data_IF_109031561387
#
_entry.id   IF_109031561387
#
_cell.length_a   1.000
_cell.length_b   1.000
_cell.length_c   1.000
_cell.angle_alpha   90.00
_cell.angle_beta   90.00
_cell.angle_gamma   90.00
#
_symmetry.space_group_name_H-M   'P 1'
#
loop_
_entity.id
_entity.type
_entity.pdbx_description
1 polymer ?
#
# COMPACT_ATOMS: atom_id res chain seq x y z
N UNK A 1 -14.77 -10.40 4.43
CA UNK A 1 -14.25 -8.72 3.44
C UNK A 1 -15.71 -8.40 2.55
N UNK A 2 -15.65 -6.92 2.75
CA UNK A 2 -17.57 -6.63 2.64
C UNK A 2 -17.58 -6.06 1.42
N UNK A 3 -16.58 -5.80 0.40
CA UNK A 3 -16.98 -5.91 -1.09
C UNK A 3 -16.79 -4.71 -1.25
N UNK A 4 -16.20 -3.66 -0.55
CA UNK A 4 -16.47 -1.98 -0.62
C UNK A 4 -14.74 -1.91 -0.44
N UNK A 5 -14.29 -0.66 -1.19
CA UNK A 5 -13.38 0.02 -0.45
C UNK A 5 -13.16 0.23 0.78
N UNK A 6 -11.56 0.38 1.36
CA UNK A 6 -11.43 0.53 2.69
C UNK A 6 -11.77 1.82 3.17
N UNK A 7 -12.45 2.10 4.46
CA UNK A 7 -13.01 3.51 4.15
C UNK A 7 -12.18 4.55 4.55
N UNK A 8 -11.02 4.01 4.67
CA UNK A 8 -10.06 5.61 4.31
C UNK A 8 -9.19 5.85 3.39
N UNK A 9 -9.32 4.46 2.55
CA UNK A 9 -8.27 4.52 1.43
C UNK A 9 -8.93 6.17 0.56
N UNK A 10 -7.11 5.75 -0.06
CA UNK A 10 -7.48 7.61 -0.65
C UNK A 10 -8.08 7.03 -1.65
N UNK A 11 -8.78 8.38 -2.11
CA UNK A 11 -9.90 8.43 -2.85
C UNK A 11 -9.38 8.50 -4.45
N UNK A 12 -7.98 9.07 -4.64
CA UNK A 12 -7.60 9.10 -5.88
C UNK A 12 -6.92 7.41 -6.41
N UNK A 13 -6.79 6.60 -5.27
CA UNK A 13 -6.59 5.53 -4.92
C UNK A 13 -7.79 4.56 -5.66
N UNK A 14 -8.89 5.04 -5.16
CA UNK A 14 -10.22 4.46 -5.39
C UNK A 14 -10.25 4.42 -6.74
N UNK A 15 -10.28 5.51 -7.38
CA UNK A 15 -10.72 5.82 -8.79
C UNK A 15 -9.35 5.05 -9.93
N UNK A 16 -8.32 5.00 -9.23
CA UNK A 16 -7.44 4.45 -10.17
C UNK A 16 -7.70 2.64 -10.19
N UNK A 17 -7.81 1.83 -9.02
CA UNK A 17 -8.57 0.70 -8.45
C UNK A 17 -9.90 0.71 -9.78
N UNK A 18 -10.81 1.01 -9.38
CA UNK A 18 -12.20 1.14 -10.28
C UNK A 18 -11.51 0.92 -11.49
N UNK A 19 -11.03 1.91 -11.70
CA UNK A 19 -10.46 1.96 -14.02
C UNK A 19 -9.76 0.78 -14.17
N UNK A 20 -9.07 0.13 -13.22
CA UNK A 20 -8.50 -1.08 -13.10
C UNK A 20 -8.92 -2.20 -13.05
N UNK A 21 -9.63 -2.15 -11.78
CA UNK A 21 -10.64 -3.21 -11.31
C UNK A 21 -12.14 -3.32 -11.71
N UNK A 22 -12.96 -3.10 -12.96
CA UNK A 22 -13.91 -3.08 -13.23
C UNK A 22 -15.03 -3.57 -12.97
N UNK A 23 -15.84 -3.49 -11.81
CA UNK A 23 -17.07 -4.66 -11.41
C UNK A 23 -17.89 -5.55 -12.46
N UNK A 24 -17.93 -6.75 -12.24
CA UNK A 24 -18.48 -7.65 -12.73
C UNK A 24 -18.25 -8.21 -13.96
N UNK A 25 -16.47 -7.70 -14.57
CA UNK A 25 -15.92 -8.65 -15.14
C UNK A 25 -14.99 -9.27 -14.79
N UNK A 26 -15.12 -10.62 -15.34
CA UNK A 26 -13.63 -11.95 -14.94
C UNK A 26 -12.20 -11.19 -15.70
N UNK A 27 -11.68 -10.33 -14.75
CA UNK A 27 -10.80 -10.02 -15.30
C UNK A 27 -9.11 -10.31 -15.16
N UNK A 28 -8.79 -10.93 -15.13
CA UNK A 28 -6.89 -10.99 -14.63
C UNK A 28 -6.10 -9.74 -14.24
N UNK A 29 -6.63 -8.58 -13.93
CA UNK A 29 -6.04 -7.57 -14.16
C UNK A 29 -5.51 -7.06 -12.57
N UNK A 30 -4.09 -7.12 -13.20
CA UNK A 30 -3.07 -6.90 -11.62
C UNK A 30 -3.12 -5.06 -11.37
N UNK A 31 -2.81 -4.68 -10.33
CA UNK A 31 -2.02 -3.81 -9.48
C UNK A 31 -1.16 -3.75 -8.72
N UNK A 32 -0.06 -3.33 -8.58
CA UNK A 32 1.00 -3.20 -7.79
C UNK A 32 0.98 -3.09 -6.41
N UNK A 33 1.72 -3.45 -6.01
CA UNK A 33 1.56 -3.52 -3.90
C UNK A 33 1.79 -2.74 -3.26
N UNK A 34 3.27 -1.56 -3.64
CA UNK A 34 3.60 -0.57 -3.98
C UNK A 34 2.69 0.43 -4.89
N UNK A 35 2.10 1.88 -4.56
CA UNK A 35 1.53 2.62 -4.78
C UNK A 35 2.12 3.73 -5.83
N UNK A 36 3.94 3.14 -5.26
CA UNK A 36 4.69 4.22 -5.64
C UNK A 36 5.16 4.51 -7.41
N UNK A 37 5.92 5.69 -7.65
CA UNK A 37 6.18 5.59 -9.49
C UNK A 37 6.68 4.36 -10.01
N UNK A 38 6.39 4.01 -10.98
CA UNK A 38 6.33 2.82 -11.59
C UNK A 38 7.93 2.03 -11.43
N UNK A 39 8.67 3.20 -11.75
CA UNK A 39 9.90 2.84 -11.78
C UNK A 39 10.71 2.69 -9.91
N UNK A 40 9.96 3.11 -8.98
CA UNK A 40 9.84 2.81 -7.44
C UNK A 40 9.59 1.50 -7.35
N UNK A 41 7.85 1.14 -8.01
CA UNK A 41 7.35 0.21 -7.10
C UNK A 41 8.32 -1.43 -7.96
N UNK A 42 9.55 -1.55 -8.55
CA UNK A 42 10.02 -2.91 -8.73
C UNK A 42 11.47 -3.11 -7.66
N UNK A 43 11.35 -2.26 -6.73
CA UNK A 43 12.81 -1.81 -6.35
C UNK A 43 12.38 -2.69 -4.40
N UNK A 44 12.98 -3.41 -3.63
CA UNK A 44 13.07 -3.30 -2.25
C UNK A 44 13.77 -2.27 -1.61
N UNK A 45 12.50 -1.43 -0.89
CA UNK A 45 13.07 0.10 -0.15
C UNK A 45 11.55 0.11 0.59
N UNK A 46 11.57 1.04 1.14
CA UNK A 46 10.26 1.58 2.23
C UNK A 46 9.41 2.54 1.13
N UNK A 47 8.95 2.21 0.30
CA UNK A 47 8.12 2.94 -0.59
C UNK A 47 6.66 2.36 0.28
N UNK A 48 6.78 1.05 0.12
CA UNK A 48 5.62 0.48 0.87
C UNK A 48 4.90 0.69 2.08
N UNK A 49 5.91 1.03 2.85
CA UNK A 49 5.32 1.79 4.19
C UNK A 49 4.53 3.03 4.10
N UNK A 50 5.41 3.64 3.17
CA UNK A 50 5.18 5.31 2.87
C UNK A 50 3.72 5.47 2.65
N UNK A 51 3.41 4.86 1.46
CA UNK A 51 2.01 4.44 0.97
C UNK A 51 1.10 4.07 1.68
N UNK A 52 1.32 3.00 2.57
CA UNK A 52 -0.04 2.82 4.21
C UNK A 52 0.26 4.11 5.17
N UNK A 53 1.20 5.32 5.18
CA UNK A 53 0.63 6.56 5.94
C UNK A 53 -0.24 7.36 4.90
N UNK A 54 -0.17 7.06 3.78
CA UNK A 54 -1.05 7.73 2.42
C UNK A 54 -2.19 7.79 2.45
N UNK A 55 -2.49 6.49 3.36
CA UNK A 55 -4.09 5.65 3.41
C UNK A 55 -4.17 5.23 1.83
N UNK A 56 -2.95 4.62 0.97
CA UNK A 56 -2.44 4.05 -0.11
C UNK A 56 -2.30 2.16 -0.39
N UNK A 57 -2.50 1.55 0.82
CA UNK A 57 -3.07 0.15 0.99
C UNK A 57 -4.17 -0.64 0.00
N UNK A 58 -3.31 -1.65 -0.75
CA UNK A 58 -4.23 -2.03 -1.88
C UNK A 58 -5.69 -2.97 -0.84
N UNK A 59 -4.69 -4.19 -0.10
CA UNK A 59 -5.15 -5.17 0.69
C UNK A 59 -5.70 -4.76 2.01
N UNK A 60 -6.67 -5.22 2.72
CA UNK A 60 -6.91 -4.87 4.03
C UNK A 60 -6.25 -4.81 4.94
N UNK A 61 -5.30 -5.78 5.17
CA UNK A 61 -4.46 -5.78 6.19
C UNK A 61 -3.10 -4.94 5.89
N UNK A 62 -2.71 -4.72 4.56
CA UNK A 62 -1.87 -3.44 4.36
C UNK A 62 -2.30 -2.12 5.16
N UNK A 63 -3.41 -1.90 5.25
CA UNK A 63 -3.63 -0.31 5.87
C UNK A 63 -3.97 -1.00 7.45
N UNK A 64 -4.21 -1.64 8.02
CA UNK A 64 -4.26 -2.43 8.70
C UNK A 64 -2.76 -2.31 9.82
N UNK A 65 -1.85 -2.53 8.83
CA UNK A 65 -0.66 -2.31 9.53
C UNK A 65 -0.17 -0.60 10.15
N UNK A 66 -0.34 0.19 9.31
CA UNK A 66 -0.34 1.25 9.58
C UNK A 66 -1.33 2.62 10.91
N UNK A 67 -2.67 1.44 10.62
CA UNK A 67 -3.47 2.09 11.62
C UNK A 67 -3.78 1.29 13.18
N UNK A 68 -3.33 0.04 12.95
CA UNK A 68 -3.18 -0.72 13.99
C UNK A 68 -2.18 -0.05 15.09
N UNK A 69 -2.54 0.00 16.52
CA UNK A 69 -1.99 0.55 17.53
C UNK A 69 -0.95 -0.28 18.21
N UNK A 70 -0.71 -1.78 17.63
CA UNK A 70 0.12 -2.51 17.88
C UNK A 70 1.56 -2.25 16.73
N UNK A 71 1.11 -1.67 15.52
CA UNK A 71 2.26 -1.89 14.42
C UNK A 71 2.74 -0.89 13.57
N UNK A 72 1.96 0.54 14.13
CA UNK A 72 1.97 1.75 13.47
C UNK A 72 3.73 2.15 13.85
N UNK A 73 4.24 2.44 15.15
CA UNK A 73 5.28 3.04 15.68
C UNK A 73 6.12 1.99 14.87
N UNK A 74 6.19 0.72 14.60
CA UNK A 74 7.13 -0.10 13.55
C UNK A 74 6.90 0.82 12.28
N UNK A 75 6.16 1.20 11.32
CA UNK A 75 5.65 1.30 10.15
C UNK A 75 6.00 2.36 10.26
N UNK A 76 5.85 3.67 11.26
CA UNK A 76 6.78 4.88 10.91
C UNK A 76 7.71 5.06 11.38
N UNK A 77 8.67 3.81 12.12
CA UNK A 77 10.00 4.12 12.20
C UNK A 77 10.60 3.30 11.10
N UNK A 78 10.05 2.31 9.86
CA UNK A 78 10.29 1.88 9.07
C UNK A 78 10.44 2.91 7.80
N UNK A 79 9.44 3.75 7.71
CA UNK A 79 9.73 4.86 6.98
C UNK A 79 10.27 5.95 7.12
N UNK A 80 11.24 6.15 8.15
CA UNK A 80 12.28 7.01 8.42
C UNK A 80 13.66 6.45 8.44
N UNK A 81 13.96 5.24 8.30
CA UNK A 81 14.91 4.61 7.89
C UNK A 81 15.47 5.08 6.59
N UNK A 82 16.96 5.09 6.52
CA UNK A 82 17.51 4.79 5.19
C UNK A 82 17.68 3.69 4.17
N UNK A 83 17.50 3.60 2.85
CA UNK A 83 17.72 2.80 1.87
C UNK A 83 18.66 1.71 2.52
N UNK A 84 19.89 2.31 3.22
CA UNK A 84 21.19 1.30 3.17
C UNK A 84 20.60 0.48 5.03
N UNK A 85 19.36 1.11 5.75
CA UNK A 85 19.15 0.52 6.91
C UNK A 85 17.73 -0.51 6.52
N UNK A 86 16.90 0.26 5.62
CA UNK A 86 15.82 -0.77 5.41
C UNK A 86 16.66 -2.45 4.52
N UNK A 87 17.63 -2.12 3.49
CA UNK A 87 17.97 -3.18 3.27
C UNK A 87 19.05 -4.07 4.24
N UNK A 88 19.44 -3.47 5.21
CA UNK A 88 20.22 -4.65 6.26
C UNK A 88 19.31 -5.63 6.95
N UNK A 89 18.00 -5.15 7.22
CA UNK A 89 16.79 -6.13 7.46
C UNK A 89 16.61 -7.41 6.25
N UNK A 90 17.36 -7.53 5.62
CA UNK A 90 16.82 -8.44 4.28
C UNK A 90 17.93 -9.73 4.28
#
# INVERSE_FOLDING_TARGET
NTGKPEPNMNIELIQTLRDRCPQGLLSNNTVDLDQGRPSISIKVDNSYYNQLLLNQGILQFDQDLASSGLTNTAVEAITKSSYEDFNKLC
#
